data_IF_629626393992
#
_entry.id   IF_629626393992
#
_cell.length_a   1.000
_cell.length_b   1.000
_cell.length_c   1.000
_cell.angle_alpha   90.00
_cell.angle_beta   90.00
_cell.angle_gamma   90.00
#
_symmetry.space_group_name_H-M   'P 1'
#
loop_
_entity.id
_entity.type
_entity.pdbx_description
1 polymer ?
#
# COMPACT_ATOMS: atom_id res chain seq x y z
N UNK A 1 -4.49 2.86 -12.15
CA UNK A 1 -2.90 2.39 -11.62
C UNK A 1 -2.02 2.97 -12.60
N UNK A 2 -2.07 3.36 -14.11
CA UNK A 2 -1.07 4.27 -14.90
C UNK A 2 -0.31 5.07 -14.01
N UNK A 3 -1.01 6.08 -13.63
CA UNK A 3 -0.71 7.34 -12.55
C UNK A 3 -0.03 6.96 -11.31
N UNK A 4 -0.01 5.85 -10.69
CA UNK A 4 0.39 5.41 -9.71
C UNK A 4 1.73 4.84 -9.92
N UNK A 5 1.63 4.39 -11.07
CA UNK A 5 3.08 3.65 -12.00
C UNK A 5 4.09 4.70 -12.05
N UNK A 6 3.68 5.29 -12.84
CA UNK A 6 4.05 6.27 -13.46
C UNK A 6 4.97 7.45 -12.01
N UNK A 7 3.65 7.44 -10.62
CA UNK A 7 4.21 8.29 -9.52
C UNK A 7 5.42 7.34 -8.67
N UNK A 8 5.78 6.16 -8.88
CA UNK A 8 6.17 5.23 -7.96
C UNK A 8 7.67 5.28 -8.28
N UNK A 9 7.39 5.07 -9.80
CA UNK A 9 9.27 5.40 -10.76
C UNK A 9 9.54 6.67 -10.71
N UNK A 10 9.15 7.79 -10.19
CA UNK A 10 9.80 8.73 -9.82
C UNK A 10 11.08 8.62 -8.66
N UNK A 11 11.89 8.80 -8.61
CA UNK A 11 12.79 8.95 -7.96
C UNK A 11 12.11 9.64 -6.79
N UNK A 12 12.01 9.15 -5.05
CA UNK A 12 11.39 9.79 -3.98
C UNK A 12 11.56 11.12 -3.77
N UNK A 13 12.58 11.41 -4.51
CA UNK A 13 12.48 13.52 -3.77
C UNK A 13 12.40 14.38 -4.91
N UNK A 14 11.82 13.56 -5.82
CA UNK A 14 10.60 14.18 -6.40
C UNK A 14 9.07 14.05 -6.56
N UNK A 15 9.18 12.77 -5.63
CA UNK A 15 7.67 12.65 -5.48
C UNK A 15 6.29 13.41 -5.20
N UNK A 16 7.39 14.75 -3.72
CA UNK A 16 5.84 15.74 -3.23
C UNK A 16 5.66 16.19 -4.73
N UNK A 17 6.20 16.82 -5.26
CA UNK A 17 5.64 18.11 -6.86
C UNK A 17 4.55 16.69 -7.47
N UNK A 18 4.41 15.68 -7.18
CA UNK A 18 4.04 14.58 -8.06
C UNK A 18 2.59 14.12 -7.10
N UNK A 19 2.55 14.68 -6.02
CA UNK A 19 1.22 13.77 -5.17
C UNK A 19 -0.27 13.85 -5.80
N UNK A 20 -0.37 14.60 -6.42
CA UNK A 20 -2.14 14.85 -6.92
C UNK A 20 -2.27 14.17 -7.51
N UNK A 21 -1.19 12.87 -8.37
CA UNK A 21 -1.20 11.44 -9.01
C UNK A 21 -1.71 10.43 -8.26
N UNK A 22 -1.35 10.64 -7.42
CA UNK A 22 -1.91 9.55 -6.10
C UNK A 22 -3.29 9.62 -5.58
N UNK A 23 -3.89 10.52 -5.59
CA UNK A 23 -5.20 11.29 -4.82
C UNK A 23 -5.83 11.26 -6.56
N UNK A 24 -5.81 11.62 -7.42
CA UNK A 24 -6.76 11.91 -8.78
C UNK A 24 -7.82 10.57 -9.28
N UNK A 25 -7.28 9.37 -8.98
CA UNK A 25 -8.16 8.49 -9.33
C UNK A 25 -9.49 8.59 -8.17
N UNK A 26 -9.12 8.92 -7.21
CA UNK A 26 -10.73 8.63 -6.37
C UNK A 26 -11.93 10.26 -6.74
N UNK A 27 -11.41 10.92 -7.44
CA UNK A 27 -12.60 11.97 -8.45
C UNK A 27 -13.06 11.50 -9.29
N UNK A 28 -12.90 9.63 -10.04
CA UNK A 28 -14.10 8.95 -10.30
C UNK A 28 -14.29 7.58 -10.04
N UNK A 29 -13.34 7.32 -8.80
CA UNK A 29 -13.23 5.71 -8.81
C UNK A 29 -14.79 4.98 -8.29
N UNK A 30 -15.86 5.90 -7.93
CA UNK A 30 -16.49 5.53 -7.62
C UNK A 30 -17.89 5.72 -9.24
N UNK A 31 -17.89 5.97 -10.10
CA UNK A 31 -18.29 6.18 -11.27
C UNK A 31 -18.69 5.14 -12.08
N UNK A 32 -17.94 4.28 -12.00
CA UNK A 32 -18.15 2.65 -12.28
C UNK A 32 -17.60 1.34 -11.67
N UNK A 33 -17.52 0.13 -11.88
CA UNK A 33 -16.50 -0.94 -11.20
C UNK A 33 -15.19 -1.01 -11.87
N UNK A 34 -14.13 -0.22 -10.95
CA UNK A 34 -12.73 -0.17 -11.70
C UNK A 34 -12.21 -1.81 -11.25
N UNK A 35 -11.57 -2.37 -12.19
CA UNK A 35 -10.61 -2.79 -12.07
C UNK A 35 -9.22 -2.47 -11.42
N UNK A 36 -8.34 -2.96 -10.84
CA UNK A 36 -6.76 -1.92 -10.88
C UNK A 36 -5.79 -2.74 -11.26
N UNK A 37 -5.65 -2.49 -12.63
CA UNK A 37 -4.63 -4.11 -13.52
C UNK A 37 -2.71 -3.15 -12.93
N UNK A 38 -2.02 -4.52 -12.74
CA UNK A 38 -1.30 -4.32 -13.32
C UNK A 38 -1.25 -5.65 -14.22
N UNK A 39 -1.39 -5.19 -15.35
CA UNK A 39 -1.96 -6.44 -16.35
C UNK A 39 -0.18 -6.62 -17.14
N UNK A 40 -0.28 -7.65 -18.19
CA UNK A 40 1.00 -7.68 -19.14
C UNK A 40 1.26 -6.71 -19.59
N UNK A 41 0.22 -5.72 -19.88
CA UNK A 41 0.39 -4.58 -21.19
C UNK A 41 1.71 -3.84 -19.95
N UNK A 42 1.69 -3.64 -18.56
CA UNK A 42 2.72 -2.80 -17.96
C UNK A 42 3.83 -3.53 -18.11
N UNK A 43 4.04 -5.10 -18.66
CA UNK A 43 5.65 -5.67 -18.49
C UNK A 43 5.75 -5.84 -19.67
N UNK A 44 5.30 -5.85 -20.87
CA UNK A 44 5.93 -6.39 -21.90
C UNK A 44 6.93 -6.01 -22.77
N UNK A 45 7.10 -6.29 -23.41
CA UNK A 45 8.46 -5.65 -24.23
C UNK A 45 8.14 -4.32 -24.69
N UNK A 46 10.10 -3.77 -24.34
CA UNK A 46 9.65 -2.20 -23.78
C UNK A 46 9.39 -1.68 -23.17
N UNK A 47 8.60 -2.33 -22.20
CA UNK A 47 7.74 -1.58 -20.74
C UNK A 47 8.99 -1.51 -19.45
N UNK A 48 9.84 -2.31 -19.71
CA UNK A 48 10.61 -3.09 -18.08
C UNK A 48 9.53 -3.86 -17.36
N UNK A 49 10.23 -4.62 -16.42
CA UNK A 49 9.52 -5.42 -15.36
C UNK A 49 8.74 -4.46 -14.42
N UNK A 50 7.69 -5.03 -13.60
CA UNK A 50 7.48 -4.39 -12.29
C UNK A 50 8.56 -3.59 -11.59
N UNK A 51 9.27 -4.27 -11.16
CA UNK A 51 10.53 -4.29 -10.12
C UNK A 51 11.47 -3.41 -11.02
N UNK A 52 11.57 -3.91 -11.75
CA UNK A 52 12.83 -3.08 -12.77
C UNK A 52 12.44 -1.36 -13.03
N UNK A 53 10.94 -1.02 -12.85
CA UNK A 53 10.95 0.19 -13.08
C UNK A 53 10.94 1.05 -11.91
N UNK A 54 11.26 -0.09 -10.75
CA UNK A 54 11.13 0.79 -9.11
C UNK A 54 12.65 1.67 -8.83
N UNK A 55 12.74 2.73 -8.38
CA UNK A 55 13.96 3.88 -8.27
C UNK A 55 14.84 3.12 -7.09
N UNK A 56 15.97 3.11 -7.28
CA UNK A 56 17.13 3.45 -6.10
C UNK A 56 17.89 1.79 -6.15
N UNK A 57 18.33 1.62 -5.21
CA UNK A 57 19.35 0.23 -5.21
C UNK A 57 17.97 -1.15 -4.86
N UNK A 58 18.78 -2.31 -4.78
CA UNK A 58 18.14 -2.99 -4.59
C UNK A 58 17.28 -3.40 -3.53
N UNK A 59 17.39 -3.28 -2.44
CA UNK A 59 16.81 -2.92 -1.02
C UNK A 59 15.22 -1.72 -1.20
N UNK A 60 15.20 -0.73 -2.30
CA UNK A 60 14.52 0.60 -2.52
C UNK A 60 13.63 -0.06 -3.39
N UNK A 61 14.21 -1.46 -4.70
CA UNK A 61 13.11 -1.85 -5.61
C UNK A 61 12.26 -2.60 -4.73
N UNK A 62 12.43 -3.43 -3.78
CA UNK A 62 11.59 -4.44 -3.57
C UNK A 62 10.95 -3.79 -2.48
N UNK A 63 11.33 -2.51 -1.57
CA UNK A 63 10.54 -1.87 -0.99
C UNK A 63 9.23 -0.68 -1.42
N UNK A 64 9.72 -0.53 -2.42
CA UNK A 64 8.39 0.52 -3.75
C UNK A 64 7.71 -0.93 -4.40
N UNK A 65 8.13 -1.86 -4.73
CA UNK A 65 7.52 -2.58 -5.09
C UNK A 65 6.13 -3.37 -4.22
N UNK A 66 6.50 -3.95 -2.91
CA UNK A 66 6.16 -4.17 -1.71
C UNK A 66 4.97 -2.83 -1.42
N UNK A 67 5.37 -1.57 -1.48
CA UNK A 67 4.82 -0.40 -0.99
C UNK A 67 3.58 -0.45 -2.65
N UNK A 68 3.58 -0.32 -3.74
CA UNK A 68 3.23 -0.58 -4.64
C UNK A 68 2.04 -1.24 -4.33
N UNK A 69 1.92 -2.80 -4.08
CA UNK A 69 1.07 -3.67 -4.29
C UNK A 69 0.20 -3.48 -2.99
N UNK A 70 0.56 -2.51 -1.84
CA UNK A 70 -0.18 -2.53 -0.31
C UNK A 70 -0.59 -1.42 -0.51
N UNK A 71 -0.38 -0.65 -1.03
CA UNK A 71 -1.20 0.64 -1.57
C UNK A 71 -2.33 0.11 -2.88
N UNK A 72 -2.14 -0.59 -3.50
CA UNK A 72 -3.10 -1.46 -4.74
C UNK A 72 -4.22 -2.15 -3.93
N UNK A 73 -3.49 -2.85 -2.81
CA UNK A 73 -4.68 -3.67 -2.06
C UNK A 73 -5.49 -2.76 -1.45
N UNK A 74 -5.11 -2.11 -0.91
CA UNK A 74 -5.79 -0.65 0.00
C UNK A 74 -6.76 0.37 -0.44
N UNK A 75 -6.39 0.40 -2.26
CA UNK A 75 -7.26 1.34 -2.50
C UNK A 75 -8.34 0.64 -3.00
N UNK A 76 -9.73 1.56 -3.22
CA UNK A 76 -11.00 0.98 -3.66
C UNK A 76 -10.84 0.60 -5.13
N UNK A 77 -11.58 -1.00 -5.02
CA UNK A 77 -11.29 -1.43 -6.67
C UNK A 77 -10.91 -3.02 -6.47
N UNK A 78 -11.11 -3.73 -7.85
CA UNK A 78 -10.67 -5.20 -7.99
C UNK A 78 -9.36 -5.20 -7.97
N UNK A 79 -8.42 -6.33 -7.79
CA UNK A 79 -7.10 -6.62 -7.96
C UNK A 79 -6.63 -7.29 -9.02
N UNK A 80 -5.89 -7.28 -9.85
CA UNK A 80 -5.09 -7.53 -11.26
C UNK A 80 -4.22 -7.26 -11.17
N UNK A 81 -2.95 -8.89 -10.17
CA UNK A 81 -1.46 -9.32 -10.56
C UNK A 81 -1.21 -9.67 -11.99
N UNK A 82 -0.46 -9.36 -12.76
CA UNK A 82 -0.52 -10.21 -13.93
C UNK A 82 0.65 -11.08 -13.66
N UNK A 83 1.14 -12.32 -13.49
CA UNK A 83 2.17 -13.79 -13.52
C UNK A 83 3.56 -13.42 -13.53
N UNK A 84 4.09 -13.49 -12.56
CA UNK A 84 5.57 -13.22 -12.34
C UNK A 84 6.01 -11.80 -11.48
N UNK A 85 4.41 -11.18 -12.09
CA UNK A 85 4.57 -9.83 -10.28
C UNK A 85 4.62 -10.34 -8.87
N UNK A 86 4.10 -11.72 -8.76
CA UNK A 86 4.03 -11.73 -7.23
C UNK A 86 5.34 -11.72 -6.68
N UNK A 87 6.40 -12.81 -7.33
CA UNK A 87 7.25 -12.77 -6.79
C UNK A 87 9.02 -11.90 -7.65
N UNK A 88 8.01 -10.64 -8.16
CA UNK A 88 9.52 -9.76 -8.90
C UNK A 88 9.68 -10.02 -10.26
N UNK A 89 9.55 -10.99 -10.90
CA UNK A 89 9.81 -11.96 -12.16
C UNK A 89 11.14 -10.32 -12.74
N UNK A 90 12.27 -10.62 -13.04
CA UNK A 90 12.97 -9.58 -13.52
C UNK A 90 12.67 -9.24 -15.25
N UNK A 91 12.97 -9.87 -15.95
CA UNK A 91 12.68 -10.17 -17.25
C UNK A 91 11.11 -9.66 -17.72
N UNK A 92 11.00 -8.77 -18.71
CA UNK A 92 9.97 -8.24 -19.58
C UNK A 92 9.10 -9.82 -19.71
N UNK A 93 7.75 -9.74 -19.44
CA UNK A 93 7.19 -10.77 -20.03
C UNK A 93 7.19 -11.29 -21.11
N UNK A 94 7.44 -12.88 -21.97
CA UNK A 94 7.44 -13.06 -23.02
C UNK A 94 6.86 -14.25 -22.88
N UNK A 95 5.59 -14.93 -23.97
CA UNK A 95 4.99 -15.99 -24.15
C UNK A 95 5.82 -16.97 -24.39
N UNK A 96 6.95 -16.94 -24.91
CA UNK A 96 7.17 -18.07 -25.45
C UNK A 96 8.58 -18.35 -24.64
N UNK A 97 8.50 -17.63 -23.37
CA UNK A 97 8.81 -18.52 -22.20
C UNK A 97 8.88 -18.90 -20.92
N UNK A 98 9.26 -19.72 -20.14
CA UNK A 98 8.64 -20.13 -18.81
C UNK A 98 9.24 -18.71 -17.50
N UNK A 99 8.14 -18.14 -16.70
CA UNK A 99 8.67 -17.67 -15.67
C UNK A 99 9.78 -17.75 -15.34
N UNK A 100 10.39 -16.71 -14.43
CA UNK A 100 12.05 -17.07 -13.89
C UNK A 100 11.75 -17.62 -12.51
N UNK A 101 11.33 -18.85 -12.08
CA UNK A 101 11.05 -19.40 -10.77
C UNK A 101 12.62 -19.61 -10.09
N UNK A 102 13.65 -19.48 -10.72
CA UNK A 102 14.98 -19.47 -10.12
C UNK A 102 14.98 -18.07 -9.37
N UNK A 103 14.30 -16.99 -9.32
CA UNK A 103 14.50 -15.83 -8.73
C UNK A 103 14.11 -16.03 -7.45
N UNK A 104 13.17 -17.36 -7.01
CA UNK A 104 12.55 -18.02 -5.58
C UNK A 104 13.57 -18.45 -4.96
N UNK A 105 14.78 -18.44 -5.13
CA UNK A 105 16.06 -19.02 -4.32
C UNK A 105 16.11 -17.78 -3.53
N UNK A 106 16.40 -16.39 -3.82
CA UNK A 106 16.46 -15.37 -2.93
C UNK A 106 15.65 -14.83 -2.58
N UNK A 107 15.74 -14.13 -1.00
CA UNK A 107 15.39 -13.98 -0.04
C UNK A 107 14.40 -13.02 -0.46
N UNK A 108 14.90 -12.02 -1.04
CA UNK A 108 14.14 -10.59 -1.20
C UNK A 108 12.76 -11.23 -2.14
N UNK A 109 13.02 -12.06 -3.41
CA UNK A 109 12.20 -12.75 -4.28
C UNK A 109 10.85 -13.47 -3.39
N UNK A 110 11.64 -14.04 -2.28
CA UNK A 110 10.47 -14.97 -1.20
C UNK A 110 9.52 -14.35 -0.62
N UNK A 111 10.32 -13.45 0.10
CA UNK A 111 9.42 -11.71 0.60
C UNK A 111 8.52 -11.24 0.39
N UNK A 112 8.79 -11.30 -1.05
CA UNK A 112 8.06 -10.55 -1.74
C UNK A 112 6.78 -11.43 -1.88
N UNK A 113 7.06 -12.77 -2.60
CA UNK A 113 6.46 -13.51 -2.30
C UNK A 113 4.91 -13.35 -1.46
N UNK A 114 5.36 -13.71 0.03
CA UNK A 114 4.72 -14.30 0.81
C UNK A 114 4.37 -13.24 1.10
N UNK A 115 4.38 -11.14 1.02
CA UNK A 115 3.78 -9.99 0.89
C UNK A 115 2.61 -10.48 -0.18
N UNK A 116 2.76 -10.81 -0.88
CA UNK A 116 1.94 -11.07 -2.02
C UNK A 116 0.42 -12.11 -1.33
N UNK A 117 0.99 -13.07 -1.07
CA UNK A 117 0.26 -14.25 -0.36
C UNK A 117 -0.89 -13.44 1.54
N UNK A 118 0.20 -12.59 2.00
CA UNK A 118 -1.01 -12.44 3.08
C UNK A 118 -1.48 -11.11 2.68
N UNK A 119 -1.30 -10.35 1.20
CA UNK A 119 -2.07 -9.43 0.90
C UNK A 119 -3.38 -9.87 0.54
N UNK A 120 -3.45 -11.15 -0.08
CA UNK A 120 -4.47 -12.01 -0.79
C UNK A 120 -5.61 -12.11 0.38
N UNK A 121 -4.92 -12.73 1.83
CA UNK A 121 -5.56 -13.23 3.08
C UNK A 121 -6.16 -12.29 3.42
N UNK A 122 -5.77 -11.15 3.67
CA UNK A 122 -5.59 -10.02 4.45
C UNK A 122 -7.30 -9.37 3.79
N UNK A 123 -6.83 -9.17 2.28
CA UNK A 123 -7.63 -8.90 1.49
C UNK A 123 -9.52 -9.60 1.50
N UNK A 124 -8.92 -11.37 1.66
CA UNK A 124 -10.31 -11.66 1.69
C UNK A 124 -11.05 -11.81 3.17
N UNK A 125 -9.83 -11.57 4.04
CA UNK A 125 -10.54 -11.61 6.06
C UNK A 125 -11.22 -10.08 6.06
N UNK A 126 -10.90 -9.34 5.51
CA UNK A 126 -10.97 -7.82 6.18
C UNK A 126 -12.06 -7.36 4.91
N UNK A 127 -13.33 -7.18 6.08
CA UNK A 127 -14.32 -6.82 5.02
C UNK A 127 -14.45 -5.48 4.60
N UNK A 128 -13.58 -4.50 5.11
CA UNK A 128 -13.50 -3.15 5.08
C UNK A 128 -13.09 -2.95 3.71
N UNK A 129 -12.17 -3.95 3.07
CA UNK A 129 -10.66 -4.16 2.05
C UNK A 129 -12.21 -4.16 0.64
N UNK A 130 -13.01 -5.27 0.40
CA UNK A 130 -14.03 -5.61 -0.29
C UNK A 130 -15.12 -5.45 -0.70
N UNK A 131 -15.90 -4.70 0.24
CA UNK A 131 -17.33 -4.81 0.87
C UNK A 131 -18.14 -3.62 -0.21
N UNK A 132 -16.94 -2.73 -0.14
CA UNK A 132 -17.71 -1.01 -0.88
C UNK A 132 -16.79 -1.01 -1.71
N UNK A 133 -15.99 -1.21 -2.61
CA UNK A 133 -15.09 -1.02 -3.47
C UNK A 133 -15.68 -0.34 -4.27
N UNK A 134 -17.03 -0.25 -4.74
CA UNK A 134 -17.56 0.59 -5.98
C UNK A 134 -18.36 2.24 -5.33
N UNK A 135 -18.51 1.87 -4.25
CA UNK A 135 -19.10 3.14 -2.90
C UNK A 135 -18.25 4.13 -2.35
N UNK A 136 -18.52 5.30 -2.80
CA UNK A 136 -18.00 6.17 -1.82
C UNK A 136 -17.95 6.26 -0.13
N UNK A 137 -18.78 5.29 0.12
CA UNK A 137 -19.19 5.24 1.64
C UNK A 137 -17.38 4.15 2.13
N UNK A 138 -17.31 3.47 1.19
CA UNK A 138 -15.95 2.24 1.65
C UNK A 138 -14.72 3.17 1.45
N UNK A 139 -14.91 4.35 1.25
CA UNK A 139 -13.23 5.50 1.61
C UNK A 139 -13.61 6.34 2.18
N UNK A 140 -12.39 7.31 2.96
CA UNK A 140 -12.49 8.45 3.54
C UNK A 140 -10.72 8.75 2.97
N UNK A 141 -10.44 9.66 3.22
CA UNK A 141 -9.07 10.52 3.45
C UNK A 141 -8.96 11.28 4.24
N UNK A 142 -8.09 10.27 4.93
CA UNK A 142 -7.85 11.10 6.52
C UNK A 142 -6.86 12.10 6.51
N UNK A 143 -5.71 12.14 5.20
CA UNK A 143 -4.81 13.32 4.74
C UNK A 143 -4.02 12.61 3.89
N UNK A 144 -4.89 13.38 2.81
CA UNK A 144 -4.32 13.61 1.23
C UNK A 144 -3.53 14.75 0.72
N UNK A 145 -3.12 15.26 1.90
CA UNK A 145 -2.86 16.77 1.46
C UNK A 145 -0.76 17.07 1.86
N UNK A 146 -0.61 15.80 2.40
CA UNK A 146 1.28 15.76 3.19
C UNK A 146 1.77 14.93 2.00
N UNK A 147 1.96 16.28 0.87
CA UNK A 147 2.78 16.26 -0.45
C UNK A 147 4.49 16.40 0.28
N UNK A 148 4.30 17.11 0.91
CA UNK A 148 6.00 17.48 1.07
C UNK A 148 6.31 16.50 2.40
N UNK A 149 5.51 15.28 2.84
CA UNK A 149 6.39 14.15 3.43
C UNK A 149 6.17 13.14 2.70
N UNK A 150 5.14 13.13 1.27
CA UNK A 150 4.78 11.89 0.36
C UNK A 150 4.07 11.17 1.09
N UNK A 151 3.19 11.49 2.06
CA UNK A 151 2.10 10.40 2.95
C UNK A 151 1.30 10.59 2.48
N UNK A 152 0.18 9.07 2.47
CA UNK A 152 -1.08 9.21 2.39
C UNK A 152 -1.85 8.51 3.78
N UNK A 153 -2.72 8.99 3.99
CA UNK A 153 -3.81 8.33 4.68
C UNK A 153 -4.67 7.85 4.63
N UNK A 154 -5.99 7.20 4.56
CA UNK A 154 -7.69 6.78 4.52
C UNK A 154 -8.07 5.64 5.34
N UNK A 155 -8.96 5.72 5.78
CA UNK A 155 -9.67 4.73 5.78
C UNK A 155 -10.69 3.89 4.71
N UNK A 156 -10.76 2.39 4.65
CA UNK A 156 -11.29 1.78 4.57
C UNK A 156 -13.01 1.13 4.93
N UNK A 157 -14.08 0.96 4.93
CA UNK A 157 -15.25 0.86 5.74
C UNK A 157 -15.84 -0.46 4.91
N UNK A 158 -16.10 -1.24 5.71
CA UNK A 158 -17.14 -1.99 5.27
C UNK A 158 -18.57 -1.79 5.11
N UNK A 159 -19.83 -2.31 5.30
CA UNK A 159 -20.88 -1.78 4.99
C UNK A 159 -21.29 -1.96 6.68
N UNK A 160 -20.81 -2.49 7.68
CA UNK A 160 -20.89 -2.01 9.24
C UNK A 160 -19.77 -0.81 8.82
N UNK A 161 -20.50 0.40 9.43
CA UNK A 161 -19.42 1.70 9.18
C UNK A 161 -18.34 1.38 10.89
N UNK A 162 -19.09 0.55 11.90
CA UNK A 162 -17.62 0.14 12.76
C UNK A 162 -16.88 -0.48 12.54
N UNK A 163 -16.97 -1.13 10.99
CA UNK A 163 -15.64 -2.53 10.67
C UNK A 163 -14.80 -1.43 9.79
N UNK A 164 -13.79 -0.91 10.26
CA UNK A 164 -12.88 -0.28 8.95
C UNK A 164 -11.41 -0.25 9.63
N UNK A 165 -10.91 -0.11 8.29
CA UNK A 165 -9.05 -0.16 8.63
C UNK A 165 -8.85 1.03 8.43
N UNK A 166 -7.94 1.84 9.16
CA UNK A 166 -6.56 2.62 8.77
C UNK A 166 -5.66 2.37 7.67
N UNK A 167 -4.99 3.06 6.62
CA UNK A 167 -4.20 2.50 6.14
C UNK A 167 -2.82 4.14 6.22
N UNK A 168 -1.76 3.68 6.80
CA UNK A 168 -0.79 5.31 6.29
C UNK A 168 0.42 4.92 5.53
N UNK A 169 0.32 5.67 4.54
CA UNK A 169 1.30 4.89 3.15
C UNK A 169 3.02 6.02 2.92
N UNK A 170 3.85 5.81 3.69
CA UNK A 170 5.24 6.35 3.39
C UNK A 170 5.79 6.02 2.00
N UNK A 171 5.75 7.15 1.23
CA UNK A 171 6.45 7.00 -0.12
C UNK A 171 7.32 7.56 -0.82
N UNK A 172 8.24 7.45 1.22
CA UNK A 172 9.59 8.22 1.17
C UNK A 172 10.67 7.37 2.11
N UNK A 173 12.12 7.13 1.76
CA UNK A 173 12.92 6.60 2.17
C UNK A 173 13.62 6.80 3.43
N UNK A 174 12.67 7.97 4.18
CA UNK A 174 12.71 8.35 5.30
C UNK A 174 11.60 7.95 6.73
N UNK A 175 12.18 7.22 7.54
CA UNK A 175 11.53 6.57 8.77
C UNK A 175 10.87 7.88 9.58
N UNK A 176 9.42 8.20 9.59
CA UNK A 176 8.89 9.08 10.18
C UNK A 176 8.26 8.83 11.47
N UNK A 177 8.71 8.82 12.32
CA UNK A 177 8.48 8.74 14.31
C UNK A 177 7.43 10.17 14.47
N UNK A 178 6.64 9.78 15.00
CA UNK A 178 5.44 9.74 16.00
C UNK A 178 4.83 11.10 14.60
N UNK A 179 4.33 10.21 13.50
CA UNK A 179 3.59 10.66 12.96
C UNK A 179 2.04 10.62 13.05
N UNK A 180 1.02 11.70 13.21
CA UNK A 180 0.09 11.39 13.23
C UNK A 180 -1.47 11.75 12.33
N UNK A 181 -2.68 10.45 13.23
CA UNK A 181 -3.05 10.22 12.55
C UNK A 181 -4.29 10.28 13.12
N UNK A 182 -5.18 11.30 12.21
CA UNK A 182 -6.61 10.89 13.39
C UNK A 182 -7.25 10.06 12.48
N UNK A 183 -8.13 9.61 13.78
CA UNK A 183 -9.26 8.19 14.07
C UNK A 183 -10.31 8.63 14.43
N UNK A 184 -11.45 8.05 13.79
CA UNK A 184 -12.67 8.73 14.47
C UNK A 184 -13.13 7.90 15.64
N UNK A 185 -12.74 7.01 16.45
CA UNK A 185 -12.68 6.36 17.65
C UNK A 185 -11.72 5.51 18.15
N UNK A 186 -11.79 6.09 19.57
CA UNK A 186 -10.75 5.43 21.14
C UNK A 186 -10.81 3.94 20.89
N UNK A 187 -9.30 3.51 21.59
CA UNK A 187 -9.26 2.10 21.92
C UNK A 187 -7.61 1.72 20.82
N UNK A 188 -7.64 0.41 21.31
CA UNK A 188 -6.29 -0.30 20.37
C UNK A 188 -6.59 -0.56 19.30
N UNK A 189 -5.50 0.10 18.02
CA UNK A 189 -5.59 -0.21 16.94
C UNK A 189 -4.39 -1.27 16.80
N UNK A 190 -4.68 -2.58 16.27
CA UNK A 190 -3.82 -3.63 15.78
C UNK A 190 -3.38 -3.22 14.40
N UNK A 191 -1.75 -3.44 14.51
CA UNK A 191 -1.42 -3.48 13.20
C UNK A 191 -1.93 -4.58 12.39
N UNK A 192 -2.30 -4.91 11.12
CA UNK A 192 -2.70 -5.71 10.58
C UNK A 192 -1.68 -6.21 9.44
N UNK A 193 -0.85 -5.22 9.09
CA UNK A 193 0.57 -5.14 7.89
C UNK A 193 1.26 -4.30 8.10
N UNK A 194 2.50 -4.76 8.01
CA UNK A 194 3.83 -3.70 7.91
C UNK A 194 4.35 -4.44 6.89
N UNK A 195 4.04 -3.40 5.53
CA UNK A 195 5.10 -4.10 4.52
C UNK A 195 7.04 -3.95 4.52
N UNK A 196 6.86 -3.17 5.29
CA UNK A 196 8.45 -3.44 6.17
C UNK A 196 9.00 -4.42 7.29
N UNK A 197 8.21 -5.08 7.20
CA UNK A 197 8.32 -6.18 8.17
C UNK A 197 9.44 -7.01 7.79
N UNK A 198 10.50 -7.75 8.55
CA UNK A 198 11.74 -8.92 8.33
C UNK A 198 10.89 -9.96 7.42
N UNK A 199 10.10 -10.49 7.15
CA UNK A 199 9.58 -12.11 6.71
C UNK A 199 9.29 -11.27 5.39
N UNK A 200 9.49 -9.97 4.94
CA UNK A 200 9.74 -9.61 3.12
C UNK A 200 10.38 -8.94 2.91
N UNK A 201 11.22 -9.08 3.60
CA UNK A 201 12.79 -8.49 3.21
C UNK A 201 12.98 -6.97 4.30
N UNK A 202 11.91 -6.59 4.67
CA UNK A 202 12.42 -5.31 5.27
C UNK A 202 13.23 -4.92 6.66
N UNK A 203 13.03 -3.61 7.34
CA UNK A 203 14.03 -3.92 8.06
C UNK A 203 13.20 -4.07 9.64
N UNK A 204 12.22 -4.49 9.65
CA UNK A 204 11.32 -4.48 10.76
C UNK A 204 11.52 -3.24 11.57
N UNK A 205 10.91 -2.08 11.02
CA UNK A 205 10.75 -1.14 11.52
C UNK A 205 9.06 -0.52 11.65
N UNK A 206 8.37 -0.54 12.63
CA UNK A 206 6.99 -0.39 12.93
C UNK A 206 6.89 -0.21 13.83
N UNK A 207 5.31 -0.45 14.33
CA UNK A 207 4.47 -0.25 15.62
C UNK A 207 4.09 -1.41 16.71
N UNK A 208 5.29 -2.33 16.59
CA UNK A 208 5.28 -3.25 17.50
C UNK A 208 4.01 -3.94 18.28
N UNK A 209 3.13 -4.25 16.92
CA UNK A 209 1.86 -5.10 16.69
C UNK A 209 0.45 -4.27 16.90
N UNK A 210 0.82 -3.12 17.09
CA UNK A 210 -0.32 -1.61 17.31
C UNK A 210 -0.21 -1.18 18.32
N UNK A 211 -0.99 0.51 18.50
CA UNK A 211 -1.27 1.14 18.83
C UNK A 211 -2.48 1.96 19.92
N UNK A 212 -2.72 2.27 21.03
CA UNK A 212 -3.93 2.91 21.68
C UNK A 212 -3.71 4.44 20.72
N UNK A 213 -5.32 4.99 20.24
CA UNK A 213 -5.32 5.94 20.29
C UNK A 213 -5.11 6.84 21.42
N UNK A 214 -4.68 8.04 21.21
CA UNK A 214 -5.11 9.25 22.00
C UNK A 214 -5.93 10.05 22.04
N UNK A 215 -6.61 10.93 23.14
CA UNK A 215 -7.89 11.72 23.38
C UNK A 215 -7.32 13.25 22.84
N UNK A 216 -6.17 13.23 21.47
CA UNK A 216 -6.07 14.31 21.15
C UNK A 216 -7.09 14.77 19.32
N UNK A 217 -7.31 15.38 19.54
CA UNK A 217 -7.97 15.98 18.05
C UNK A 217 -6.89 15.56 16.91
N UNK A 218 -7.23 15.62 16.03
CA UNK A 218 -6.63 15.71 15.09
C UNK A 218 -6.84 15.86 12.92
N UNK A 219 -6.80 16.86 12.45
CA UNK A 219 -7.31 16.61 11.18
C UNK A 219 -8.94 16.39 11.16
N UNK A 220 -9.52 17.34 12.19
CA UNK A 220 -11.16 17.06 12.66
C UNK A 220 -11.25 15.43 12.53
N UNK A 221 -10.78 14.85 13.58
CA UNK A 221 -10.92 14.00 14.26
C UNK A 221 -10.73 13.65 15.72
N UNK A 222 -11.22 13.52 16.35
CA UNK A 222 -11.23 13.36 17.75
C UNK A 222 -10.14 12.29 18.56
N UNK A 223 -9.62 11.53 17.84
CA UNK A 223 -8.49 11.06 18.48
C UNK A 223 -7.92 11.14 17.23
N UNK A 224 -6.27 10.54 17.46
CA UNK A 224 -5.25 10.27 16.47
C UNK A 224 -4.29 9.37 17.13
N UNK A 225 -3.77 8.40 16.49
CA UNK A 225 -2.67 7.54 16.60
C UNK A 225 -1.16 8.47 16.35
N UNK A 226 -0.45 8.02 16.97
CA UNK A 226 1.07 8.56 16.81
C UNK A 226 2.09 6.89 16.71
N UNK A 227 2.21 7.51 14.79
CA UNK A 227 2.62 6.48 14.30
C UNK A 227 4.04 6.29 14.24
N UNK A 228 4.68 5.17 14.05
CA UNK A 228 6.02 4.95 13.49
C UNK A 228 5.90 4.37 11.73
N UNK A 229 6.19 5.33 11.02
CA UNK A 229 6.23 4.90 9.35
C UNK A 229 7.30 4.73 8.89
N UNK A 230 7.68 3.03 8.24
CA UNK A 230 8.51 2.94 8.06
C UNK A 230 9.01 3.55 6.65
N UNK A 231 10.47 3.57 6.50
CA UNK A 231 11.06 3.95 4.58
C UNK A 231 10.19 2.99 3.90
N UNK A 232 9.87 3.92 2.58
CA UNK A 232 8.86 3.25 1.94
C UNK A 232 8.55 2.21 1.97
N UNK A 233 7.40 2.39 3.01
CA UNK A 233 6.48 1.10 3.70
C UNK A 233 4.75 2.04 3.35
N UNK A 234 3.90 0.46 3.87
CA UNK A 234 2.37 0.63 4.18
C UNK A 234 2.27 0.26 5.50
N UNK A 235 1.49 0.67 6.21
CA UNK A 235 0.81 0.16 7.49
C UNK A 235 -0.62 -0.08 7.21
N UNK A 236 -1.38 -0.62 7.87
CA UNK A 236 -2.26 -1.04 7.69
C UNK A 236 -2.84 -1.41 9.50
N UNK A 237 -3.61 -0.69 9.78
CA UNK A 237 -4.27 -0.74 11.37
C UNK A 237 -5.92 -1.17 11.81
N UNK A 238 -6.13 -1.98 12.41
CA UNK A 238 -8.11 -2.19 12.86
C UNK A 238 -8.24 -2.42 14.33
N UNK A 239 -9.00 -1.40 14.43
CA UNK A 239 -9.33 -1.28 15.90
C UNK A 239 -10.12 -2.74 16.72
N UNK A 240 -9.37 -2.53 17.60
CA UNK A 240 -9.93 -4.26 18.25
C UNK A 240 -11.40 -3.94 18.99
N UNK A 241 -12.10 -4.41 18.62
CA UNK A 241 -13.47 -4.89 20.03
C UNK A 241 -12.55 -4.64 20.97
N UNK A 242 -13.44 -4.30 21.98
CA UNK A 242 -12.94 -4.52 23.67
C UNK A 242 -14.00 -4.74 24.23
#
# INVERSE_FOLDING_TARGET
>A
MHDTLEYISQDPIHRKYHHSRLTFSMLYAFNENFVLPLSHDEVVHGKASLINKMPGDLWQHFANLRLLYAYMYAHPGKKLLFMGGEFGQRSEWCHETALEWGLLAFPEHQGLQRLVMDLNALYRREPALHQQDFDWQGFEWLDCNDGDNSVLTFLRRARDPGDFLVAAINFTPVVRENYRVGVPEPGFYAELLNTDAQEYGGCGVGNLGGVTAEPVPWLGRPYSLSLCLPALAAVCFKKRGG
#
